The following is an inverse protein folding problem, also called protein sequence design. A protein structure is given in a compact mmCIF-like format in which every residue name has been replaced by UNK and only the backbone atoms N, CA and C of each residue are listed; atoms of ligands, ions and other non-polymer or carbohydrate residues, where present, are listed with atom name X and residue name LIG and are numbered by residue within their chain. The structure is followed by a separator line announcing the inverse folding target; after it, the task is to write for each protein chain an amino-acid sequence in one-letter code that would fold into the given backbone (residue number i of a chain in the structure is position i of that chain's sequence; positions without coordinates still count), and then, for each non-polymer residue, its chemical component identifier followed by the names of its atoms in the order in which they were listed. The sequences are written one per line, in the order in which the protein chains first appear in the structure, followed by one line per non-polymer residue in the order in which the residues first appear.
data_IF_096178329797
#
_entry.id   IF_096178329797
#
_cell.length_a   1.000
_cell.length_b   1.000
_cell.length_c   1.000
_cell.angle_alpha   90.00
_cell.angle_beta   90.00
_cell.angle_gamma   90.00
#
_symmetry.space_group_name_H-M   'P 1'
#
loop_
_entity.id
_entity.type
_entity.pdbx_description
1 polymer ?
#
# COMPACT_ATOMS: atom_id res chain seq x y z
N UNK A 1 1.64 23.46 -8.57
CA UNK A 1 0.37 23.29 -8.69
C UNK A 1 0.27 22.64 -6.74
N UNK A 2 0.78 20.92 -6.64
CA UNK A 2 0.41 20.51 -5.35
C UNK A 2 0.48 20.95 -4.22
N UNK A 3 1.56 22.00 -3.84
CA UNK A 3 1.89 22.82 -2.51
C UNK A 3 0.97 23.87 -2.28
N UNK A 4 0.57 24.38 -3.17
CA UNK A 4 0.03 25.66 -3.40
C UNK A 4 -1.74 25.14 -3.06
N UNK A 5 -2.11 24.35 -3.94
CA UNK A 5 -3.04 23.42 -3.99
C UNK A 5 -3.36 22.65 -2.66
N UNK A 6 -2.42 22.47 -1.98
CA UNK A 6 -2.61 21.72 -0.67
C UNK A 6 -3.04 22.52 0.41
N UNK A 7 -2.12 24.23 0.46
CA UNK A 7 -2.33 25.04 1.25
C UNK A 7 -3.46 25.66 1.35
N UNK A 8 -4.18 25.70 0.08
CA UNK A 8 -5.40 26.75 -0.68
C UNK A 8 -6.40 25.97 0.44
N UNK A 9 -6.62 24.54 -0.08
CA UNK A 9 -7.25 23.30 0.30
C UNK A 9 -7.61 23.07 1.81
N UNK A 10 -6.70 23.41 2.77
CA UNK A 10 -6.48 23.35 3.78
C UNK A 10 -7.30 24.81 4.54
N UNK A 11 -6.94 25.91 3.62
CA UNK A 11 -7.50 27.47 4.30
C UNK A 11 -8.73 27.58 3.99
N UNK A 12 -9.59 27.05 2.49
CA UNK A 12 -10.79 26.75 2.41
C UNK A 12 -11.67 25.95 3.35
N UNK A 13 -11.12 24.58 3.70
CA UNK A 13 -11.87 23.69 5.05
C UNK A 13 -11.77 24.20 6.15
N UNK A 14 -11.25 24.91 6.43
CA UNK A 14 -10.99 25.79 8.08
C UNK A 14 -12.23 26.59 7.37
N UNK A 15 -12.31 27.98 6.60
CA UNK A 15 -13.62 28.35 7.02
C UNK A 15 -14.80 27.42 6.68
N UNK A 16 -15.32 26.78 6.00
CA UNK A 16 -15.85 26.10 5.70
C UNK A 16 -16.44 25.06 7.49
N UNK A 17 -14.88 24.61 7.99
CA UNK A 17 -15.78 24.14 8.99
C UNK A 17 -15.83 25.36 10.28
N UNK A 18 -15.41 26.52 9.98
CA UNK A 18 -15.85 27.88 10.91
C UNK A 18 -16.98 27.87 10.59
N UNK A 19 -17.76 28.21 9.43
CA UNK A 19 -19.20 28.23 9.18
C UNK A 19 -20.35 26.81 10.08
N UNK A 20 -19.64 26.00 10.05
CA UNK A 20 -20.23 24.82 10.59
C UNK A 20 -20.12 24.91 12.51
N UNK A 21 -19.23 25.52 12.82
CA UNK A 21 -18.88 25.62 14.39
C UNK A 21 -19.75 26.62 14.61
N UNK A 22 -19.82 27.97 14.02
CA UNK A 22 -20.65 29.13 14.41
C UNK A 22 -22.16 29.45 13.69
N UNK A 23 -22.82 27.88 13.25
CA UNK A 23 -23.96 28.06 12.78
C UNK A 23 -24.80 28.27 14.13
N UNK A 24 -25.82 29.38 14.55
CA UNK A 24 -26.59 29.70 15.17
C UNK A 24 -27.63 28.57 15.57
N UNK A 25 -28.05 27.79 14.18
CA UNK A 25 -29.20 26.79 14.37
C UNK A 25 -28.63 25.62 15.65
N UNK A 26 -29.86 25.44 16.12
CA UNK A 26 -29.52 23.82 16.67
C UNK A 26 -29.11 23.14 15.73
N UNK A 27 -28.30 22.18 16.55
CA UNK A 27 -27.39 20.64 15.80
C UNK A 27 -28.16 19.99 15.18
N UNK A 28 -28.44 19.65 13.72
CA UNK A 28 -29.21 18.64 13.09
C UNK A 28 -28.01 17.52 12.50
N UNK A 29 -28.76 16.46 11.94
CA UNK A 29 -27.57 15.87 11.13
C UNK A 29 -26.96 16.59 9.46
N UNK A 30 -27.84 17.46 9.17
CA UNK A 30 -28.02 17.85 8.02
C UNK A 30 -26.96 19.43 7.94
N UNK A 31 -27.00 20.22 9.04
CA UNK A 31 -26.15 21.47 9.41
C UNK A 31 -24.76 20.82 10.58
N UNK A 32 -24.52 19.75 10.60
CA UNK A 32 -23.31 19.00 11.30
C UNK A 32 -23.05 18.27 10.88
N UNK A 33 -23.42 16.95 10.62
CA UNK A 33 -22.50 15.85 10.43
C UNK A 33 -22.58 15.63 8.45
N UNK A 34 -23.48 16.31 8.17
CA UNK A 34 -23.63 16.03 6.57
C UNK A 34 -22.49 17.24 5.61
N UNK A 35 -22.77 18.34 6.47
CA UNK A 35 -21.99 19.81 6.52
C UNK A 35 -20.43 19.52 6.54
N UNK A 36 -20.11 18.77 7.54
CA UNK A 36 -18.78 17.85 8.08
C UNK A 36 -17.93 17.09 6.79
N UNK A 37 -18.88 16.65 6.04
CA UNK A 37 -18.82 15.26 5.07
C UNK A 37 -18.87 16.23 3.82
N UNK A 38 -18.85 17.51 3.46
CA UNK A 38 -19.37 18.21 2.55
C UNK A 38 -17.66 18.87 2.44
N UNK A 39 -16.93 18.71 3.34
CA UNK A 39 -15.99 19.47 3.97
C UNK A 39 -14.70 19.62 2.85
N UNK A 40 -13.46 20.22 2.67
CA UNK A 40 -12.24 19.90 2.12
C UNK A 40 -12.65 19.52 1.10
N UNK A 41 -13.36 19.92 -0.12
CA UNK A 41 -13.32 19.37 -1.79
C UNK A 41 -11.81 19.14 -1.79
N UNK A 42 -11.32 20.48 -2.08
CA UNK A 42 -10.44 20.42 -2.90
C UNK A 42 -9.13 19.87 -2.35
N UNK A 43 -8.89 20.04 -1.14
CA UNK A 43 -7.86 19.24 -0.40
C UNK A 43 -7.69 17.58 -0.62
N UNK A 44 -9.18 16.83 -0.77
CA UNK A 44 -9.55 15.79 -0.76
C UNK A 44 -9.11 15.54 -2.29
N UNK A 45 -9.01 16.03 -3.01
CA UNK A 45 -8.67 16.19 -4.84
C UNK A 45 -7.55 16.12 -5.07
N UNK A 46 -6.76 16.97 -4.67
CA UNK A 46 -5.34 17.05 -4.74
C UNK A 46 -4.69 16.20 -3.77
N UNK A 47 -5.03 15.93 -2.28
CA UNK A 47 -4.90 15.20 -1.58
C UNK A 47 -4.33 13.32 -2.25
N UNK A 48 -6.00 13.07 -3.12
CA UNK A 48 -6.05 11.46 -3.95
C UNK A 48 -5.11 11.64 -5.19
N UNK A 49 -4.85 12.41 -5.69
CA UNK A 49 -4.26 12.66 -6.92
C UNK A 49 -2.41 12.52 -7.21
N UNK A 50 -2.22 13.53 -5.59
CA UNK A 50 -0.76 13.67 -4.74
C UNK A 50 -0.69 11.81 -4.21
N UNK A 51 -1.74 11.69 -3.63
CA UNK A 51 -1.31 10.24 -3.04
C UNK A 51 -0.85 9.68 -3.97
N UNK A 52 -2.34 8.81 -5.03
CA UNK A 52 -1.75 8.19 -6.08
C UNK A 52 -0.41 7.98 -6.78
N UNK A 53 -0.36 9.07 -7.17
CA UNK A 53 1.18 8.98 -8.15
C UNK A 53 2.63 9.67 -7.07
N UNK A 54 2.33 9.70 -5.57
CA UNK A 54 3.60 10.05 -4.90
C UNK A 54 4.04 7.70 -4.50
N UNK A 55 2.63 7.17 -5.13
CA UNK A 55 2.87 6.05 -4.83
C UNK A 55 3.47 5.24 -6.02
N UNK A 56 2.94 5.75 -7.50
CA UNK A 56 2.93 5.02 -8.76
C UNK A 56 4.22 5.78 -9.51
N UNK A 57 4.70 6.74 -9.43
CA UNK A 57 5.77 7.79 -10.09
C UNK A 57 6.03 8.71 -9.24
N UNK A 58 6.56 8.54 -8.17
CA UNK A 58 7.62 9.87 -7.83
C UNK A 58 8.70 10.30 -8.26
N UNK A 59 9.06 11.37 -7.61
CA UNK A 59 10.88 11.91 -7.63
C UNK A 59 10.96 12.71 -6.69
N UNK A 60 12.26 13.18 -6.92
CA UNK A 60 13.12 13.81 -5.43
C UNK A 60 11.86 15.46 -5.26
N UNK A 61 11.48 15.58 -5.84
CA UNK A 61 10.56 17.30 -5.98
C UNK A 61 9.16 16.70 -5.28
N UNK A 62 8.67 15.39 -5.58
CA UNK A 62 7.18 14.62 -4.98
C UNK A 62 7.44 14.33 -3.61
N UNK A 63 8.67 13.94 -3.56
CA UNK A 63 9.43 13.58 -2.31
C UNK A 63 9.36 14.76 -1.02
N UNK A 64 10.24 15.83 -1.45
CA UNK A 64 10.35 16.72 -0.85
C UNK A 64 9.03 17.42 -1.05
N UNK A 65 7.93 17.81 -1.78
CA UNK A 65 6.39 18.34 -1.46
C UNK A 65 6.12 17.39 -0.39
N UNK A 66 6.17 15.76 -0.66
CA UNK A 66 5.86 15.01 0.82
C UNK A 66 5.97 15.05 2.11
N UNK A 67 7.33 15.41 2.17
CA UNK A 67 7.77 15.43 3.45
C UNK A 67 7.39 17.35 4.23
N UNK A 68 6.74 17.99 3.71
CA UNK A 68 6.39 19.36 3.64
C UNK A 68 4.86 19.74 3.85
N UNK A 69 4.58 18.87 3.59
CA UNK A 69 3.05 18.75 3.19
C UNK A 69 2.42 17.47 4.63
N UNK A 70 2.95 16.52 5.20
CA UNK A 70 2.78 15.80 5.76
C UNK A 70 2.75 16.26 7.55
N UNK A 71 3.50 16.97 7.70
CA UNK A 71 3.36 17.90 9.05
C UNK A 71 2.24 18.72 9.22
N UNK A 72 1.80 19.21 8.19
CA UNK A 72 0.62 20.60 7.81
C UNK A 72 -0.24 19.61 7.73
N UNK A 73 -0.57 18.62 6.80
CA UNK A 73 -1.58 17.86 6.89
C UNK A 73 -1.97 17.25 8.47
N UNK A 74 -1.33 16.55 8.79
CA UNK A 74 -1.36 16.38 10.59
C UNK A 74 -1.76 17.26 11.64
N UNK A 75 -1.36 18.68 11.48
CA UNK A 75 -1.25 19.63 12.37
C UNK A 75 -3.64 20.25 11.32
N UNK A 76 -3.96 20.34 10.18
CA UNK A 76 -4.81 20.76 10.07
C UNK A 76 -6.00 19.41 10.49
N UNK A 77 -5.66 18.45 10.09
CA UNK A 77 -6.69 17.21 10.39
C UNK A 77 -6.79 16.91 12.66
N UNK A 78 -5.59 17.59 12.92
CA UNK A 78 -5.99 17.27 14.33
C UNK A 78 -6.93 18.81 15.06
N UNK A 79 -6.55 20.08 14.52
CA UNK A 79 -7.33 21.26 14.88
C UNK A 79 -8.49 21.17 14.34
N UNK A 80 -8.83 20.42 13.06
CA UNK A 80 -10.45 19.47 13.03
C UNK A 80 -11.07 18.74 14.53
N UNK A 81 -10.34 17.57 14.30
CA UNK A 81 -10.67 16.63 15.20
C UNK A 81 -10.69 16.53 16.90
N UNK A 82 -10.22 17.63 17.01
CA UNK A 82 -9.84 18.34 18.50
C UNK A 82 -10.43 19.69 18.81
N UNK A 83 -11.51 20.17 17.88
CA UNK A 83 -12.25 21.04 17.74
C UNK A 83 -13.65 21.25 18.49
N UNK A 84 -13.28 21.54 20.05
CA UNK A 84 -14.46 21.41 21.19
C UNK A 84 -15.83 21.63 20.30
N UNK A 85 -15.84 22.57 19.65
CA UNK A 85 -17.19 23.53 19.36
C UNK A 85 -17.85 22.64 18.61
N UNK A 86 -16.75 22.14 17.59
CA UNK A 86 -17.17 21.12 16.34
C UNK A 86 -17.63 19.66 16.90
N UNK A 87 -17.11 19.54 17.83
CA UNK A 87 -16.82 17.91 18.66
C UNK A 87 -18.47 18.19 19.51
N UNK A 88 -18.42 19.14 20.08
CA UNK A 88 -20.46 19.36 20.45
C UNK A 88 -21.21 19.11 19.91
N UNK A 89 -21.07 19.97 19.22
CA UNK A 89 -22.31 19.50 17.66
C UNK A 89 -22.34 18.27 17.20
N UNK A 90 -21.62 17.69 17.37
CA UNK A 90 -21.15 16.48 16.31
C UNK A 90 -22.19 15.31 18.28
N UNK A 91 -21.83 15.60 19.01
CA UNK A 91 -22.05 15.37 20.66
C UNK A 91 -23.56 15.42 20.38
N UNK A 92 -24.03 16.46 20.58
CA UNK A 92 -25.43 16.63 20.56
C UNK A 92 -26.64 15.80 19.35
N UNK A 93 -25.97 16.30 18.08
CA UNK A 93 -26.68 14.99 16.70
C UNK A 93 -26.44 13.77 17.82
N UNK A 94 -25.31 13.31 18.38
CA UNK A 94 -25.14 12.01 18.39
C UNK A 94 -26.26 11.24 19.77
N UNK A 95 -25.65 12.04 20.65
CA UNK A 95 -26.82 11.99 21.87
C UNK A 95 -28.38 11.45 21.50
N UNK A 96 -28.59 12.71 20.53
CA UNK A 96 -30.26 12.11 19.69
C UNK A 96 -30.77 11.41 18.59
N UNK A 97 -29.54 10.21 18.66
CA UNK A 97 -29.50 9.22 17.56
C UNK A 97 -30.64 8.40 16.92
N UNK A 98 -30.93 8.19 18.40
CA UNK A 98 -32.24 7.29 18.40
C UNK A 98 -33.72 7.83 18.67
N UNK A 99 -33.86 9.06 18.33
CA UNK A 99 -35.05 9.88 17.65
C UNK A 99 -34.97 10.93 16.45
N UNK A 100 -33.44 10.56 16.19
CA UNK A 100 -33.52 11.18 15.06
C UNK A 100 -34.56 10.20 13.16
N UNK A 101 -34.91 10.53 12.66
CA UNK A 101 -35.50 9.88 11.84
C UNK A 101 -34.10 9.55 10.30
N UNK A 102 -32.85 8.65 10.52
CA UNK A 102 -31.76 8.53 9.59
C UNK A 102 -32.28 7.36 9.25
N UNK A 103 -31.61 7.63 7.81
CA UNK A 103 -31.76 6.33 7.13
C UNK A 103 -30.62 5.34 7.75
N UNK A 104 -30.08 4.39 7.32
CA UNK A 104 -29.46 3.34 7.77
C UNK A 104 -27.75 3.98 7.45
N UNK A 105 -27.68 4.71 6.29
CA UNK A 105 -26.36 4.95 6.05
C UNK A 105 -26.11 6.27 6.69
N UNK A 106 -26.87 7.09 6.98
CA UNK A 106 -26.72 8.62 7.73
C UNK A 106 -26.44 8.08 9.45
N UNK A 107 -27.35 7.58 9.75
CA UNK A 107 -26.72 6.66 11.06
C UNK A 107 -26.01 6.00 11.47
N UNK A 108 -24.96 5.39 10.26
CA UNK A 108 -23.92 4.74 9.94
C UNK A 108 -23.05 6.04 9.98
N UNK A 109 -22.81 7.16 9.62
CA UNK A 109 -21.85 8.34 9.18
C UNK A 109 -21.88 8.59 10.50
N UNK A 110 -23.00 9.29 11.18
CA UNK A 110 -23.14 9.71 12.46
C UNK A 110 -22.54 8.51 13.34
N UNK A 111 -22.48 7.30 13.95
CA UNK A 111 -21.95 7.28 14.57
C UNK A 111 -20.20 7.14 14.02
N UNK A 112 -19.77 6.72 13.31
CA UNK A 112 -18.24 7.05 12.43
C UNK A 112 -18.20 8.70 13.01
N UNK A 113 -18.54 9.53 12.77
CA UNK A 113 -18.34 10.39 12.67
C UNK A 113 -17.93 10.57 14.40
N UNK A 114 -18.79 10.39 15.50
CA UNK A 114 -18.96 10.87 16.59
C UNK A 114 -17.79 9.99 17.55
N UNK A 115 -17.63 8.53 16.70
CA UNK A 115 -16.53 7.57 17.02
C UNK A 115 -14.98 7.91 16.49
N UNK A 116 -15.07 9.04 15.29
CA UNK A 116 -13.37 8.99 14.94
C UNK A 116 -13.14 10.52 15.71
N UNK A 117 -14.06 10.66 16.18
CA UNK A 117 -13.54 12.50 17.12
C UNK A 117 -13.38 12.03 18.25
N UNK A 118 -14.02 10.59 18.89
CA UNK A 118 -13.59 10.47 19.99
C UNK A 118 -12.22 9.91 20.07
N UNK A 119 -11.83 8.72 19.24
CA UNK A 119 -10.83 8.21 18.72
C UNK A 119 -9.70 9.17 18.68
N UNK A 120 -9.84 10.21 18.06
CA UNK A 120 -9.25 11.42 17.97
C UNK A 120 -8.71 12.03 18.92
N UNK A 121 -9.30 12.08 20.21
CA UNK A 121 -9.04 12.75 21.54
C UNK A 121 -9.94 13.81 22.14
N UNK A 122 -10.82 13.93 20.80
CA UNK A 122 -11.76 15.19 21.52
C UNK A 122 -12.78 14.91 22.59
N UNK A 123 -12.69 14.06 23.52
CA UNK A 123 -12.97 14.07 24.84
C UNK A 123 -11.43 14.50 26.19
N UNK A 124 -9.57 14.73 25.37
CA UNK A 124 -9.12 14.90 26.04
C UNK A 124 -9.39 15.81 26.58
N UNK A 125 -8.92 16.60 28.17
CA UNK A 125 -8.22 17.93 28.11
C UNK A 125 -6.90 18.36 27.30
N UNK A 126 -7.28 19.92 27.89
CA UNK A 126 -6.26 20.84 26.69
C UNK A 126 -4.52 20.22 26.47
N UNK A 127 -4.10 19.65 28.26
CA UNK A 127 -2.72 18.73 28.13
C UNK A 127 -2.73 18.36 27.07
N UNK A 128 -3.43 16.98 27.08
CA UNK A 128 -3.32 15.48 26.66
C UNK A 128 -3.65 16.06 24.44
N UNK A 129 -4.80 16.75 24.91
CA UNK A 129 -4.92 17.42 23.08
C UNK A 129 -3.68 18.19 22.69
N UNK A 130 -2.75 18.64 23.28
CA UNK A 130 -1.60 19.25 22.76
C UNK A 130 -0.28 18.21 22.81
N UNK A 131 -0.36 17.38 23.68
CA UNK A 131 0.43 16.33 23.35
C UNK A 131 -0.32 15.21 22.43
N UNK A 132 -1.08 15.36 21.94
CA UNK A 132 -1.66 14.10 20.84
C UNK A 132 -1.22 15.34 19.49
N UNK A 133 -0.98 16.53 19.41
CA UNK A 133 -0.68 16.95 18.20
C UNK A 133 0.73 16.85 18.14
N UNK A 134 1.06 16.74 19.00
CA UNK A 134 2.80 16.40 19.16
C UNK A 134 3.09 15.40 18.21
N UNK A 135 2.38 14.83 18.98
CA UNK A 135 2.45 12.67 18.88
C UNK A 135 2.41 12.43 16.85
N UNK A 136 1.26 12.71 16.76
CA UNK A 136 0.61 13.02 15.11
C UNK A 136 1.59 13.55 14.38
N UNK A 137 2.37 14.83 14.77
CA UNK A 137 2.93 15.72 13.96
C UNK A 137 4.25 14.54 13.68
N UNK A 138 5.00 14.27 14.48
CA UNK A 138 6.19 13.65 14.87
C UNK A 138 5.77 12.30 13.47
N UNK A 139 4.86 11.30 14.12
CA UNK A 139 4.37 10.02 13.50
C UNK A 139 4.22 10.31 12.31
N UNK A 140 3.92 11.47 11.42
CA UNK A 140 3.58 12.05 10.34
C UNK A 140 4.74 11.94 9.67
N UNK A 141 5.54 12.64 10.27
CA UNK A 141 7.11 12.90 9.59
C UNK A 141 8.03 11.70 9.41
N UNK A 142 7.92 10.49 10.49
CA UNK A 142 8.88 9.92 10.69
C UNK A 142 8.24 8.81 10.05
N UNK A 143 6.70 8.43 9.26
CA UNK A 143 6.51 7.44 8.15
C UNK A 143 6.36 7.77 7.13
N UNK A 144 6.81 8.92 6.61
CA UNK A 144 7.19 9.69 5.04
C UNK A 144 8.42 8.92 5.16
N UNK A 145 9.33 9.73 6.09
CA UNK A 145 10.94 9.14 6.21
C UNK A 145 11.03 7.51 5.85
N UNK A 146 9.95 6.86 7.10
CA UNK A 146 10.33 5.44 6.83
C UNK A 146 10.12 4.85 5.42
N UNK A 147 9.18 5.26 4.42
CA UNK A 147 8.48 4.94 3.08
C UNK A 147 9.63 5.50 1.69
N UNK A 148 10.57 6.75 2.25
CA UNK A 148 11.02 7.56 1.37
C UNK A 148 12.57 6.17 1.75
N UNK A 149 13.33 5.63 2.64
CA UNK A 149 14.23 5.53 2.47
C UNK A 149 13.91 3.99 2.39
N UNK A 150 12.73 3.07 2.16
CA UNK A 150 12.65 1.79 2.35
C UNK A 150 12.55 1.73 0.09
N UNK A 151 12.11 2.77 -0.33
CA UNK A 151 12.17 3.04 -1.46
C UNK A 151 13.59 3.09 -2.03
N UNK A 152 14.68 3.71 -1.82
CA UNK A 152 15.79 4.14 -2.01
C UNK A 152 16.76 2.71 -1.74
N UNK A 153 16.12 1.78 -0.58
CA UNK A 153 16.74 1.11 0.04
C UNK A 153 16.81 0.11 -1.79
N UNK A 154 15.38 -0.19 -1.94
CA UNK A 154 15.64 -1.11 -3.03
C UNK A 154 16.07 -0.76 -4.32
N UNK A 155 16.21 0.52 -4.72
CA UNK A 155 16.84 1.44 -5.75
C UNK A 155 18.20 1.13 -5.31
N UNK A 156 18.82 1.00 -4.21
CA UNK A 156 20.17 1.68 -4.57
C UNK A 156 20.93 0.06 -4.65
N UNK A 157 20.23 -1.11 -4.25
CA UNK A 157 20.91 -2.38 -4.29
C UNK A 157 20.96 -2.88 -5.90
N UNK A 158 22.56 -3.47 -6.22
CA UNK A 158 22.56 -3.55 -7.45
C UNK A 158 23.48 -4.80 -7.54
N UNK A 159 23.21 -5.99 -8.13
CA UNK A 159 24.33 -6.96 -7.88
C UNK A 159 24.86 -6.96 -9.63
N UNK A 160 25.43 -6.25 -9.71
CA UNK A 160 25.89 -6.37 -11.14
C UNK A 160 27.24 -7.51 -11.44
N UNK A 161 26.42 -8.59 -12.46
CA UNK A 161 27.42 -9.94 -12.83
C UNK A 161 28.26 -9.47 -14.39
N UNK A 162 29.48 -9.58 -14.46
CA UNK A 162 30.46 -9.44 -15.17
C UNK A 162 30.89 -10.74 -16.02
N UNK A 163 30.49 -12.31 -15.78
CA UNK A 163 31.10 -13.53 -15.66
C UNK A 163 29.88 -13.91 -16.39
N UNK A 164 29.92 -14.58 -17.31
CA UNK A 164 28.65 -15.32 -17.93
C UNK A 164 28.23 -16.85 -17.35
N UNK A 165 29.41 -17.52 -16.89
CA UNK A 165 29.33 -18.46 -15.99
C UNK A 165 28.53 -18.26 -14.31
N UNK A 166 28.39 -17.03 -13.84
CA UNK A 166 27.54 -16.97 -12.71
C UNK A 166 26.12 -16.27 -13.06
N UNK A 167 25.91 -16.63 -14.20
CA UNK A 167 24.33 -16.79 -14.80
C UNK A 167 23.50 -18.25 -14.64
N UNK A 168 25.04 -19.40 -14.56
CA UNK A 168 23.88 -20.93 -14.49
C UNK A 168 23.03 -20.97 -13.98
N UNK A 169 21.64 -21.29 -14.71
CA UNK A 169 20.65 -22.53 -14.28
C UNK A 169 19.67 -21.40 -14.19
N UNK A 170 19.96 -19.61 -14.84
CA UNK A 170 19.15 -18.77 -15.22
C UNK A 170 18.09 -18.76 -16.08
N UNK A 171 16.51 -18.46 -16.17
CA UNK A 171 15.91 -18.82 -17.30
C UNK A 171 16.59 -17.39 -18.43
N UNK A 172 16.63 -17.95 -19.79
CA UNK A 172 17.08 -16.78 -20.74
C UNK A 172 16.05 -15.61 -20.86
N UNK A 173 14.76 -15.47 -20.25
CA UNK A 173 14.54 -14.34 -20.66
C UNK A 173 14.69 -13.42 -18.83
N UNK A 174 15.28 -14.10 -17.50
CA UNK A 174 15.62 -13.64 -16.66
C UNK A 174 17.21 -12.88 -17.03
N UNK A 175 17.78 -13.86 -17.96
CA UNK A 175 19.34 -13.21 -18.24
C UNK A 175 18.61 -11.77 -19.44
N UNK A 176 17.99 -12.30 -20.12
CA UNK A 176 17.52 -10.96 -21.19
C UNK A 176 17.19 -9.15 -20.17
N UNK A 177 16.08 -9.87 -19.42
CA UNK A 177 15.70 -8.46 -18.59
C UNK A 177 16.88 -7.76 -17.65
N UNK A 178 17.81 -9.00 -16.97
CA UNK A 178 19.28 -8.52 -16.44
C UNK A 178 19.88 -7.75 -17.45
N UNK A 179 20.12 -7.94 -18.75
CA UNK A 179 21.10 -7.39 -19.69
C UNK A 179 20.14 -6.04 -19.78
N UNK A 180 19.62 -5.89 -19.83
CA UNK A 180 18.09 -4.72 -20.56
C UNK A 180 18.42 -3.46 -19.02
N UNK A 181 18.01 -4.37 -17.96
CA UNK A 181 18.38 -3.66 -16.50
C UNK A 181 19.80 -2.84 -16.52
N UNK A 182 20.88 -3.59 -17.11
CA UNK A 182 22.05 -3.24 -17.39
C UNK A 182 22.92 -2.26 -18.07
N UNK A 183 21.74 -2.18 -19.26
CA UNK A 183 22.12 -1.29 -19.92
C UNK A 183 21.21 0.27 -19.12
N UNK A 184 20.08 0.53 -19.15
CA UNK A 184 19.54 0.97 -18.44
C UNK A 184 20.34 1.86 -16.89
N UNK A 185 21.18 1.43 -16.63
CA UNK A 185 22.28 1.81 -15.94
C UNK A 185 23.27 1.73 -16.08
N UNK A 186 24.37 2.41 -17.42
CA UNK A 186 24.97 2.16 -18.46
C UNK A 186 26.54 1.34 -17.64
N UNK A 187 25.75 0.38 -17.41
CA UNK A 187 26.44 -1.46 -17.44
C UNK A 187 26.50 -1.84 -18.16
N UNK A 188 26.50 -1.24 -19.68
CA UNK A 188 26.78 -2.59 -20.78
C UNK A 188 27.70 -3.49 -20.72
N UNK A 189 27.28 -4.53 -21.81
CA UNK A 189 27.93 -5.81 -21.45
C UNK A 189 28.06 -6.51 -20.64
N UNK A 190 27.34 -6.57 -19.38
CA UNK A 190 26.71 -6.71 -18.13
C UNK A 190 25.60 -7.46 -17.55
N UNK A 191 25.23 -7.99 -16.35
CA UNK A 191 24.17 -8.20 -15.59
C UNK A 191 23.77 -7.33 -14.62
N UNK A 192 22.58 -6.89 -14.86
CA UNK A 192 21.92 -6.22 -12.87
C UNK A 192 21.11 -7.01 -12.63
N UNK A 193 20.81 -7.69 -11.44
CA UNK A 193 19.62 -7.98 -10.48
C UNK A 193 19.95 -7.08 -9.26
N UNK A 194 18.64 -6.81 -9.19
CA UNK A 194 18.18 -5.38 -8.03
C UNK A 194 16.91 -6.85 -7.24
N UNK A 195 17.23 -5.69 -5.82
CA UNK A 195 15.84 -6.82 -4.98
C UNK A 195 14.44 -6.17 -5.31
N UNK A 196 14.24 -5.81 -6.05
CA UNK A 196 12.49 -5.86 -6.52
C UNK A 196 12.53 -7.03 -7.06
N UNK A 197 10.71 -7.54 -6.79
CA UNK A 197 10.43 -9.52 -6.41
C UNK A 197 11.17 -9.44 -8.30
N UNK A 198 10.38 -8.87 -9.52
CA UNK A 198 10.71 -9.66 -10.50
C UNK A 198 12.21 -10.04 -11.01
N UNK A 199 12.91 -9.31 -10.45
CA UNK A 199 14.64 -9.64 -10.82
C UNK A 199 14.60 -10.54 -9.70
N UNK A 200 14.70 -10.38 -7.90
CA UNK A 200 15.27 -11.59 -7.01
C UNK A 200 14.12 -12.76 -7.09
N UNK A 201 13.35 -13.09 -7.11
CA UNK A 201 12.32 -14.25 -6.99
C UNK A 201 13.10 -15.22 -7.99
N UNK A 202 12.95 -14.71 -9.23
CA UNK A 202 13.45 -15.80 -10.58
C UNK A 202 15.27 -15.96 -9.92
N UNK A 203 15.99 -15.07 -9.58
CA UNK A 203 17.44 -15.69 -9.05
C UNK A 203 17.13 -16.21 -8.16
N UNK A 204 16.44 -15.93 -6.83
CA UNK A 204 16.89 -17.46 -6.09
C UNK A 204 16.29 -18.58 -6.29
N UNK A 205 15.02 -18.43 -7.62
CA UNK A 205 14.81 -20.03 -7.67
C UNK A 205 15.43 -20.66 -8.60
N UNK A 206 16.75 -20.00 -9.61
CA UNK A 206 17.19 -20.48 -10.59
C UNK A 206 18.62 -20.55 -10.39
N UNK A 207 18.93 -19.33 -9.93
CA UNK A 207 20.55 -19.32 -9.89
C UNK A 207 21.10 -20.46 -9.11
N UNK A 208 22.07 -21.41 -9.92
CA UNK A 208 23.69 -22.38 -9.69
C UNK A 208 24.21 -22.03 -8.39
N UNK A 209 24.45 -20.85 -8.84
CA UNK A 209 25.26 -19.84 -7.81
C UNK A 209 24.53 -19.62 -5.98
N UNK A 210 25.28 -20.49 -5.32
CA UNK A 210 24.90 -20.48 -3.96
C UNK A 210 25.10 -18.72 -3.45
N UNK A 211 26.64 -18.56 -3.39
CA UNK A 211 27.00 -17.17 -3.38
C UNK A 211 26.04 -16.00 -3.99
N UNK A 212 25.74 -16.33 -4.46
CA UNK A 212 25.00 -15.36 -5.47
C UNK A 212 23.75 -14.99 -4.67
N UNK A 213 23.31 -16.39 -4.57
CA UNK A 213 22.24 -16.19 -4.10
C UNK A 213 21.59 -15.73 -2.43
N UNK A 214 22.75 -16.37 -1.61
CA UNK A 214 23.06 -15.94 0.12
C UNK A 214 23.30 -13.81 -0.53
N UNK A 215 23.57 -13.79 -1.17
CA UNK A 215 24.34 -11.90 -1.41
C UNK A 215 23.07 -11.37 -1.40
N UNK A 216 22.00 -11.74 -2.48
CA UNK A 216 20.64 -10.99 -3.41
C UNK A 216 19.41 -11.02 -1.75
N UNK A 217 19.82 -12.26 -1.39
CA UNK A 217 18.84 -12.63 -0.20
C UNK A 217 19.10 -11.44 0.99
N UNK A 218 20.22 -11.75 1.41
CA UNK A 218 20.88 -10.86 2.85
C UNK A 218 20.49 -9.35 2.49
N UNK A 219 20.53 -9.16 0.84
CA UNK A 219 20.59 -7.28 0.78
C UNK A 219 18.89 -7.12 0.80
N UNK A 220 18.00 -7.71 0.54
CA UNK A 220 16.77 -8.06 0.82
C UNK A 220 16.49 -8.05 2.27
N UNK A 221 16.39 -9.04 2.73
CA UNK A 221 16.34 -8.89 4.42
C UNK A 221 16.89 -7.93 5.36
N UNK A 222 18.02 -7.21 5.21
CA UNK A 222 18.43 -6.15 5.83
C UNK A 222 17.95 -4.92 5.40
N UNK A 223 17.23 -4.67 4.04
CA UNK A 223 16.83 -3.28 3.77
C UNK A 223 16.07 -2.45 5.06
N UNK A 224 16.95 -1.70 4.51
CA UNK A 224 16.59 -0.59 6.02
C UNK A 224 17.27 -0.79 7.49
N UNK A 225 18.34 -2.03 7.39
CA UNK A 225 19.07 -2.14 8.29
C UNK A 225 20.54 -2.22 8.13
N UNK A 226 20.93 -1.39 7.56
CA UNK A 226 22.22 -1.04 6.90
C UNK A 226 23.67 0.21 8.14
N UNK A 227 22.81 0.52 9.13
CA UNK A 227 23.42 1.44 9.90
C UNK A 227 24.13 2.66 9.37
N UNK A 228 23.56 3.01 8.20
CA UNK A 228 23.43 4.70 7.29
C UNK A 228 22.50 5.30 7.06
N UNK A 229 22.85 6.26 6.35
CA UNK A 229 21.58 7.55 6.05
C UNK A 229 19.69 6.84 5.46
N UNK A 230 19.89 5.22 5.05
CA UNK A 230 18.61 5.30 4.52
C UNK A 230 18.15 3.77 5.94
N UNK A 231 19.22 3.93 7.29
CA UNK A 231 18.37 3.15 8.37
C UNK A 231 17.34 3.15 8.85
N UNK A 232 15.87 2.52 9.17
CA UNK A 232 15.05 2.56 9.57
C UNK A 232 14.73 1.87 11.15
N UNK A 233 15.74 1.27 11.87
CA UNK A 233 15.61 0.74 13.23
C UNK A 233 15.20 2.15 14.06
N UNK A 234 15.91 3.20 14.36
CA UNK A 234 15.39 4.46 15.45
C UNK A 234 14.00 4.73 14.33
N UNK A 235 13.77 5.16 13.20
CA UNK A 235 12.78 5.41 12.62
C UNK A 235 11.04 4.74 13.33
N UNK A 236 11.63 3.26 13.37
CA UNK A 236 10.28 2.23 13.28
C UNK A 236 10.65 2.06 15.10
N UNK A 237 11.16 2.35 15.84
CA UNK A 237 11.53 2.10 17.48
C UNK A 237 10.80 3.41 17.68
N UNK A 238 10.49 4.66 17.19
CA UNK A 238 10.43 5.74 17.76
C UNK A 238 8.51 5.76 17.04
N UNK A 239 8.19 5.30 15.86
CA UNK A 239 7.00 4.77 15.39
C UNK A 239 6.00 4.37 16.67
N UNK A 240 6.81 3.50 17.10
CA UNK A 240 6.33 2.26 18.00
C UNK A 240 6.01 2.86 19.55
N UNK A 241 6.98 3.55 20.30
CA UNK A 241 6.60 4.09 21.39
C UNK A 241 6.04 5.57 21.11
N UNK A 242 5.46 6.03 20.32
CA UNK A 242 4.63 7.21 19.90
C UNK A 242 2.97 6.68 20.13
N UNK A 243 3.11 5.50 19.34
CA UNK A 243 1.93 4.43 19.39
C UNK A 243 1.14 4.07 20.29
N UNK A 244 2.24 3.65 20.86
CA UNK A 244 1.85 3.18 22.81
C UNK A 244 1.54 4.84 23.24
N UNK A 245 2.60 5.41 23.40
CA UNK A 245 2.11 6.58 24.10
C UNK A 245 0.76 7.39 23.88
N UNK A 246 0.54 7.43 22.22
CA UNK A 246 -0.98 7.84 21.48
C UNK A 246 -1.78 6.92 21.93
N UNK A 247 -1.90 5.60 22.17
CA UNK A 247 -3.02 4.61 22.74
C UNK A 247 -3.27 4.77 24.28
N UNK A 248 -2.01 4.96 24.74
CA UNK A 248 -2.37 5.18 26.50
C UNK A 248 -3.01 6.67 26.95
N UNK A 249 -2.47 7.61 25.87
CA UNK A 249 -3.46 8.86 25.92
C UNK A 249 -4.74 8.76 25.80
N UNK A 250 -5.27 7.82 24.89
CA UNK A 250 -6.45 7.61 24.78
C UNK A 250 -7.15 6.58 25.87
N UNK A 251 -6.78 6.04 26.45
CA UNK A 251 -6.80 5.23 27.87
C UNK A 251 -7.20 3.88 27.22
N UNK A 252 -6.34 3.85 26.18
CA UNK A 252 -6.52 1.73 25.83
C UNK A 252 -5.02 1.50 26.30
N UNK A 253 -4.40 0.28 26.66
CA UNK A 253 -3.55 -0.24 27.08
C UNK A 253 -2.64 -0.77 25.94
N UNK A 254 -2.84 -0.99 24.70
CA UNK A 254 -1.88 -0.90 23.61
C UNK A 254 -2.19 -0.62 22.71
N UNK A 255 -1.72 -0.02 21.79
CA UNK A 255 -1.87 -0.01 20.11
C UNK A 255 -2.59 -0.40 19.41
N UNK A 256 -2.31 -2.24 19.63
CA UNK A 256 -3.30 -3.45 19.06
C UNK A 256 -4.92 -3.18 19.95
N UNK A 257 -4.85 -2.72 20.82
CA UNK A 257 -6.24 -2.28 21.63
C UNK A 257 -7.21 -1.24 21.00
N UNK A 258 -6.39 -0.09 20.32
CA UNK A 258 -7.26 1.10 20.05
C UNK A 258 -7.11 0.64 18.49
N UNK A 259 -6.30 -0.21 17.58
CA UNK A 259 -6.96 -0.31 16.23
C UNK A 259 -7.67 -1.41 16.14
N UNK A 260 -7.98 -2.40 16.79
CA UNK A 260 -8.80 -3.62 16.89
C UNK A 260 -10.37 -3.01 17.54
N UNK A 261 -10.66 -2.24 18.25
CA UNK A 261 -12.07 -2.06 18.66
C UNK A 261 -13.11 -1.47 17.19
N UNK A 262 -11.97 -0.83 16.56
CA UNK A 262 -13.16 -0.82 14.82
C UNK A 262 -12.85 -1.33 13.72
N UNK A 263 -12.04 -2.87 14.48
CA UNK A 263 -11.98 -4.31 13.27
C UNK A 263 -13.12 -4.76 13.91
N UNK A 264 -12.88 -6.07 13.12
CA UNK A 264 -13.94 -7.32 13.15
C UNK A 264 -13.62 -8.29 14.34
N UNK A 265 -12.10 -8.64 14.77
CA UNK A 265 -11.59 -9.07 15.74
C UNK A 265 -11.87 -8.58 16.86
N UNK A 266 -12.10 -6.99 17.33
CA UNK A 266 -11.96 -6.20 18.15
C UNK A 266 -11.10 -6.18 19.20
N UNK A 267 -10.53 -7.29 19.67
CA UNK A 267 -9.39 -7.45 20.61
C UNK A 267 -8.10 -8.05 20.19
N UNK A 268 -7.27 -7.66 20.87
CA UNK A 268 -6.04 -8.46 20.50
C UNK A 268 -6.07 -10.35 20.72
N UNK A 269 -6.36 -10.46 21.89
CA UNK A 269 -6.58 -12.02 22.50
C UNK A 269 -7.21 -12.90 21.04
N UNK A 270 -8.36 -12.03 20.20
CA UNK A 270 -9.03 -12.80 19.57
C UNK A 270 -7.91 -12.96 17.82
N UNK A 271 -7.02 -12.24 17.78
CA UNK A 271 -6.06 -12.23 17.08
C UNK A 271 -5.35 -13.52 17.15
N UNK A 272 -4.24 -13.29 18.37
CA UNK A 272 -3.59 -14.32 18.57
C UNK A 272 -4.17 -15.84 18.41
N UNK A 273 -5.13 -15.78 19.51
CA UNK A 273 -5.94 -16.82 19.49
C UNK A 273 -6.00 -17.53 17.92
N UNK A 274 -6.53 -16.88 17.06
CA UNK A 274 -6.49 -16.98 15.70
C UNK A 274 -5.33 -17.61 14.59
N UNK A 275 -4.08 -16.75 14.75
CA UNK A 275 -2.96 -16.63 14.69
C UNK A 275 -2.65 -18.15 14.62
N UNK A 276 -2.76 -18.32 16.32
CA UNK A 276 -1.99 -20.06 16.72
C UNK A 276 -2.73 -21.23 15.96
N UNK A 277 -3.84 -20.80 16.16
CA UNK A 277 -4.53 -22.07 14.84
C UNK A 277 -3.83 -22.31 13.69
N UNK A 278 -3.71 -21.26 13.22
CA UNK A 278 -2.77 -21.46 11.84
C UNK A 278 -1.46 -22.08 11.68
N UNK A 279 -0.62 -21.18 13.05
CA UNK A 279 1.18 -21.39 12.71
C UNK A 279 1.28 -22.83 13.52
N UNK A 280 0.42 -23.48 14.40
CA UNK A 280 0.76 -24.63 14.88
C UNK A 280 0.85 -25.83 13.25
N UNK A 281 -0.40 -25.64 12.65
CA UNK A 281 -0.09 -26.66 11.71
C UNK A 281 0.71 -26.70 10.43
N UNK A 282 0.67 -25.06 10.16
CA UNK A 282 1.58 -24.65 9.43
C UNK A 282 3.22 -24.66 9.82
N UNK A 283 3.57 -24.41 10.98
CA UNK A 283 5.19 -24.81 11.37
C UNK A 283 5.12 -26.23 11.39
N UNK A 284 4.52 -27.00 11.45
CA UNK A 284 4.20 -28.83 10.97
C UNK A 284 4.57 -28.90 9.65
N UNK A 285 3.76 -28.45 8.32
CA UNK A 285 4.42 -28.27 7.40
C UNK A 285 5.70 -27.78 7.33
N UNK A 286 6.25 -26.81 7.76
CA UNK A 286 7.33 -25.62 7.01
C UNK A 286 8.16 -26.54 7.51
N UNK A 287 8.53 -27.49 8.76
CA UNK A 287 9.01 -28.69 9.10
C UNK A 287 9.28 -29.56 8.48
N UNK A 288 8.08 -30.06 7.71
CA UNK A 288 8.20 -31.59 7.08
C UNK A 288 8.93 -30.58 5.58
N UNK A 289 8.73 -30.09 5.29
CA UNK A 289 9.22 -29.21 3.84
C UNK A 289 10.78 -29.24 4.07
N UNK A 290 11.14 -28.43 5.19
CA UNK A 290 12.32 -28.18 5.51
C UNK A 290 13.54 -29.67 5.57
N UNK A 291 12.94 -30.70 6.03
CA UNK A 291 13.51 -31.77 6.07
C UNK A 291 13.73 -32.34 4.23
N UNK A 292 12.89 -32.13 3.42
CA UNK A 292 12.24 -32.63 2.17
C UNK A 292 13.28 -32.11 1.44
N UNK A 293 13.79 -30.26 1.62
CA UNK A 293 14.53 -29.50 0.75
C UNK A 293 16.07 -30.12 1.23
N UNK A 294 16.23 -30.60 2.72
CA UNK A 294 17.70 -30.98 3.09
C UNK A 294 17.89 -32.49 2.60
N UNK A 295 17.36 -33.18 2.25
CA UNK A 295 17.15 -34.38 1.78
C UNK A 295 17.60 -34.40 0.44
N UNK A 296 17.01 -33.13 -0.27
CA UNK A 296 17.31 -32.77 -1.82
C UNK A 296 18.81 -32.55 -1.72
N UNK A 297 19.46 -31.80 -1.22
CA UNK A 297 20.80 -31.25 -1.04
C UNK A 297 21.47 -32.29 -0.60
N UNK A 298 21.43 -33.16 0.18
CA UNK A 298 21.96 -34.39 0.23
C UNK A 298 22.31 -35.58 -0.86
N UNK A 299 21.62 -35.66 -1.39
CA UNK A 299 20.87 -36.14 -2.79
C UNK A 299 21.84 -36.03 -3.81
N UNK A 300 22.05 -34.73 -3.86
CA UNK A 300 22.76 -33.89 -5.20
C UNK A 300 24.49 -33.82 -4.66
N UNK A 301 24.66 -34.61 -3.30
CA UNK A 301 26.34 -34.81 -3.00
C UNK A 301 26.87 -33.56 -2.33
N UNK A 302 25.71 -33.06 -1.71
CA UNK A 302 26.17 -31.44 -0.75
C UNK A 302 26.17 -31.64 0.66
N UNK A 303 26.95 -31.20 1.83
CA UNK A 303 26.92 -31.38 2.63
C UNK A 303 26.29 -29.77 3.62
N UNK A 304 26.01 -29.43 2.67
CA UNK A 304 25.41 -27.67 3.63
C UNK A 304 24.54 -27.81 4.55
N UNK A 305 23.98 -27.30 5.28
CA UNK A 305 22.54 -27.24 5.90
C UNK A 305 21.85 -26.09 5.45
N UNK A 306 20.75 -26.41 4.94
CA UNK A 306 19.35 -25.95 4.36
C UNK A 306 19.79 -24.46 4.83
N UNK A 307 19.95 -23.18 4.01
CA UNK A 307 19.76 -21.67 4.79
C UNK A 307 18.87 -21.08 3.99
N UNK A 308 18.09 -19.58 4.28
CA UNK A 308 17.10 -19.38 3.77
C UNK A 308 17.01 -19.13 2.54
N UNK A 309 18.32 -18.78 1.63
CA UNK A 309 18.59 -18.06 0.21
C UNK A 309 18.54 -19.79 -0.42
N UNK A 310 18.50 -20.92 -0.10
CA UNK A 310 18.43 -21.99 -0.62
C UNK A 310 16.94 -22.39 -0.52
N UNK A 311 16.10 -21.73 -0.03
CA UNK A 311 14.77 -22.68 -0.08
C UNK A 311 13.94 -22.36 -1.41
N UNK A 312 13.64 -21.08 -1.88
CA UNK A 312 13.28 -21.26 -3.17
C UNK A 312 14.08 -22.10 -4.28
N UNK A 313 15.29 -22.07 -4.45
CA UNK A 313 15.45 -22.93 -4.72
C UNK A 313 15.75 -24.61 -5.41
N UNK A 314 15.61 -24.74 -3.78
CA UNK A 314 15.29 -26.21 -3.67
C UNK A 314 13.96 -26.38 -3.70
N UNK A 315 13.11 -25.31 -3.43
CA UNK A 315 11.91 -25.70 -3.44
C UNK A 315 11.17 -25.88 -5.04
N UNK A 316 11.82 -25.25 -5.98
CA UNK A 316 11.75 -24.87 -7.35
C UNK A 316 11.95 -26.75 -7.93
N UNK A 317 13.38 -27.13 -7.76
CA UNK A 317 13.54 -28.44 -7.89
C UNK A 317 13.11 -29.55 -7.23
N UNK A 318 12.39 -29.07 -6.14
CA UNK A 318 11.57 -30.51 -5.58
C UNK A 318 9.78 -30.72 -6.38
N UNK A 319 9.73 -29.17 -7.01
CA UNK A 319 8.33 -28.96 -7.41
C UNK A 319 8.34 -29.80 -8.51
N UNK A 320 9.40 -29.66 -9.46
CA UNK A 320 9.64 -29.93 -10.29
C UNK A 320 9.63 -31.86 -11.16
N UNK A 321 10.69 -32.34 -9.25
CA UNK A 321 10.98 -34.16 -9.04
C UNK A 321 9.81 -34.55 -8.99
N UNK A 322 8.95 -33.59 -8.20
CA UNK A 322 7.21 -34.25 -7.75
C UNK A 322 6.15 -34.41 -8.67
N UNK A 323 5.95 -32.81 -9.32
CA UNK A 323 5.03 -32.61 -9.82
C UNK A 323 5.36 -32.18 -11.62
N UNK A 324 6.06 -32.91 -11.99
CA UNK A 324 6.77 -32.85 -13.61
C UNK A 324 6.60 -31.06 -13.81
N UNK A 325 6.47 -30.03 -12.85
CA UNK A 325 6.24 -28.66 -13.17
C UNK A 325 7.21 -27.63 -12.84
N UNK A 326 7.31 -26.94 -13.44
CA UNK A 326 8.89 -26.02 -13.77
C UNK A 326 7.85 -24.50 -14.14
N UNK A 327 7.96 -23.45 -13.23
CA UNK A 327 7.58 -22.46 -13.42
C UNK A 327 7.89 -21.76 -14.95
N UNK A 328 8.70 -21.76 -15.04
CA UNK A 328 9.28 -20.90 -16.55
C UNK A 328 7.85 -21.98 -17.85
N UNK A 329 8.17 -22.81 -17.76
CA UNK A 329 6.89 -23.77 -18.61
C UNK A 329 5.98 -23.42 -18.57
N UNK A 330 5.19 -22.57 -17.47
CA UNK A 330 3.98 -22.03 -17.53
C UNK A 330 3.82 -20.49 -17.89
N UNK A 331 4.95 -19.64 -17.96
CA UNK A 331 4.99 -18.40 -18.54
C UNK A 331 4.28 -17.85 -19.78
N UNK A 332 4.70 -18.68 -20.82
CA UNK A 332 4.39 -18.40 -21.87
C UNK A 332 2.48 -18.53 -22.15
N UNK A 333 1.83 -18.83 -21.15
CA UNK A 333 0.61 -19.19 -21.22
C UNK A 333 -0.30 -18.33 -20.06
N UNK A 334 0.64 -17.75 -19.19
CA UNK A 334 0.11 -16.35 -18.50
C UNK A 334 0.90 -15.33 -18.65
N UNK A 335 0.33 -14.72 -20.45
CA UNK A 335 0.64 -13.60 -20.61
C UNK A 335 -0.51 -12.27 -19.46
N UNK A 336 0.32 -11.17 -19.14
CA UNK A 336 -0.60 -9.88 -18.34
C UNK A 336 -1.83 -9.79 -19.26
N UNK A 337 -1.78 -9.71 -20.24
CA UNK A 337 -3.15 -9.13 -21.20
C UNK A 337 -4.15 -10.07 -21.26
N UNK A 338 -3.83 -11.35 -21.51
CA UNK A 338 -4.60 -12.52 -21.02
C UNK A 338 -5.10 -12.77 -19.54
N UNK A 339 -4.58 -12.80 -18.68
CA UNK A 339 -4.51 -12.82 -17.61
C UNK A 339 -5.65 -11.39 -17.09
N UNK A 340 -5.64 -10.52 -17.16
CA UNK A 340 -6.10 -8.96 -17.36
C UNK A 340 -7.57 -9.48 -17.30
N UNK A 341 -7.41 -9.96 -19.04
CA UNK A 341 -8.74 -10.03 -19.48
C UNK A 341 -9.43 -10.67 -19.12
N UNK A 342 -8.79 -12.51 -18.74
CA UNK A 342 -9.31 -13.26 -17.63
C UNK A 342 -10.00 -12.87 -16.76
N UNK A 343 -9.00 -12.36 -15.63
CA UNK A 343 -10.07 -11.25 -14.46
C UNK A 343 -11.32 -10.19 -14.90
N UNK A 344 -11.50 -9.59 -15.97
CA UNK A 344 -12.30 -8.95 -16.54
C UNK A 344 -13.67 -9.76 -17.25
N UNK A 345 -13.19 -10.38 -17.50
CA UNK A 345 -14.44 -12.03 -18.23
C UNK A 345 -14.91 -12.69 -17.03
N UNK A 346 -14.27 -12.75 -15.86
CA UNK A 346 -14.85 -13.16 -14.50
C UNK A 346 -15.82 -12.18 -14.23
N UNK A 347 -15.34 -11.12 -13.90
CA UNK A 347 -16.34 -9.80 -13.32
C UNK A 347 -17.66 -9.41 -14.51
N UNK A 348 -17.58 -9.76 -15.53
CA UNK A 348 -18.45 -9.25 -16.47
C UNK A 348 -19.54 -10.57 -16.33
N UNK A 349 -18.99 -11.54 -15.95
CA UNK A 349 -20.39 -13.01 -16.07
C UNK A 349 -20.75 -12.99 -14.54
N UNK A 350 -19.86 -12.26 -13.71
CA UNK A 350 -20.66 -12.49 -12.47
C UNK A 350 -21.88 -11.40 -11.96
N UNK A 351 -21.13 -9.99 -12.39
CA UNK A 351 -21.98 -8.76 -12.47
C UNK A 351 -22.44 -8.15 -13.72
N UNK A 352 -22.11 -8.91 -14.56
CA UNK A 352 -22.74 -7.68 -15.88
C UNK A 352 -21.59 -6.99 -16.33
N UNK A 353 -21.00 -5.82 -15.79
CA UNK A 353 -20.21 -4.92 -16.20
C UNK A 353 -19.36 -5.44 -17.04
N UNK A 354 -18.85 -4.18 -18.11
CA UNK A 354 -18.42 -4.61 -19.23
C UNK A 354 -16.46 -3.19 -19.08
N UNK A 355 -15.76 -3.71 -19.63
CA UNK A 355 -14.56 -3.12 -19.49
C UNK A 355 -14.04 -2.88 -20.96
N UNK A 356 -14.12 -1.15 -21.63
CA UNK A 356 -14.04 -0.79 -22.36
C UNK A 356 -12.49 -0.13 -22.55
N UNK A 357 -11.48 -0.41 -22.71
CA UNK A 357 -9.98 0.29 -23.40
C UNK A 357 -10.67 1.85 -24.00
N UNK A 358 -9.57 2.67 -22.87
CA UNK A 358 -9.99 4.25 -23.69
C UNK A 358 -8.64 5.30 -23.34
N UNK A 359 -7.92 5.41 -24.92
CA UNK A 359 -6.64 6.15 -25.14
C UNK A 359 -6.92 7.92 -24.97
N UNK A 360 -7.99 8.05 -24.89
CA UNK A 360 -8.68 9.01 -25.12
C UNK A 360 -8.25 10.11 -23.55
N UNK A 361 -8.06 9.51 -22.47
CA UNK A 361 -7.96 9.99 -21.19
C UNK A 361 -6.63 10.31 -20.45
N UNK A 362 -6.02 10.96 -20.51
CA UNK A 362 -4.79 11.29 -19.55
C UNK A 362 -3.95 9.98 -19.27
N UNK A 363 -3.18 9.63 -19.12
CA UNK A 363 -2.48 8.74 -18.51
C UNK A 363 -0.94 9.58 -17.55
N UNK A 364 -0.87 8.91 -16.53
CA UNK A 364 0.30 9.44 -15.82
C UNK A 364 1.76 9.01 -15.78
N UNK A 365 1.40 7.98 -16.89
CA UNK A 365 2.93 6.92 -16.85
C UNK A 365 2.26 6.48 -18.40
N UNK A 366 3.26 6.25 -19.11
CA UNK A 366 3.17 5.39 -20.72
C UNK A 366 2.24 3.85 -20.46
N UNK A 367 3.33 3.35 -19.79
CA UNK A 367 2.44 2.27 -19.27
C UNK A 367 1.33 1.54 -18.75
N UNK A 368 0.78 3.11 -18.45
CA UNK A 368 -0.64 2.72 -17.88
C UNK A 368 -1.76 2.67 -18.44
N UNK A 369 -2.60 1.49 -18.53
CA UNK A 369 -3.35 1.14 -19.55
C UNK A 369 -5.22 2.01 -18.59
N UNK A 370 -6.26 2.75 -19.59
CA UNK A 370 -7.16 3.27 -18.98
C UNK A 370 -8.42 2.57 -19.29
N UNK A 371 -9.78 2.14 -18.68
CA UNK A 371 -10.92 1.36 -19.14
C UNK A 371 -11.74 2.02 -18.19
N UNK A 372 -12.82 2.50 -19.37
CA UNK A 372 -14.15 2.57 -18.70
C UNK A 372 -15.16 1.49 -18.19
N UNK A 373 -15.81 1.82 -16.90
CA UNK A 373 -16.03 0.41 -16.95
C UNK A 373 -17.80 1.17 -16.92
N UNK A 374 -18.32 0.27 -17.47
CA UNK A 374 -20.13 -0.01 -17.55
C UNK A 374 -21.00 -0.79 -17.01
N UNK A 375 -22.25 -0.56 -16.67
CA UNK A 375 -23.31 -2.03 -16.63
C UNK A 375 -23.33 -2.32 -17.89
N UNK A 376 -24.61 -3.95 -17.60
CA UNK A 376 -24.93 -4.38 -18.75
C UNK A 376 -26.02 -3.44 -19.49
N UNK A 377 -26.44 -2.56 -19.32
CA UNK A 377 -27.38 -2.04 -19.79
C UNK A 377 -26.39 -0.51 -20.21
N UNK A 378 -25.19 -0.39 -20.89
CA UNK A 378 -24.14 0.33 -20.86
C UNK A 378 -24.25 1.57 -20.19
N UNK A 379 -24.69 2.32 -19.25
CA UNK A 379 -24.45 2.40 -17.99
C UNK A 379 -22.90 3.13 -17.59
N UNK A 380 -22.53 4.39 -17.80
CA UNK A 380 -21.14 4.18 -16.99
C UNK A 380 -20.92 4.40 -15.41
N UNK A 381 -19.76 3.64 -15.20
CA UNK A 381 -20.24 3.21 -13.24
C UNK A 381 -18.44 3.77 -12.73
N UNK A 382 -17.71 4.13 -13.76
CA UNK A 382 -16.66 4.42 -13.64
C UNK A 382 -15.12 4.36 -14.03
N UNK A 383 -14.61 4.69 -14.05
CA UNK A 383 -12.41 4.20 -14.72
C UNK A 383 -12.11 3.77 -14.03
N UNK A 384 -11.41 2.27 -14.39
CA UNK A 384 -10.01 2.24 -14.02
C UNK A 384 -9.15 2.33 -14.41
N UNK A 385 -8.06 2.71 -13.75
CA UNK A 385 -6.47 2.73 -14.71
C UNK A 385 -5.39 1.32 -14.09
N UNK A 386 -4.65 0.80 -14.83
CA UNK A 386 -3.96 -0.39 -14.48
C UNK A 386 -2.57 -0.25 -14.83
N UNK A 387 -1.94 -0.45 -13.65
CA UNK A 387 -0.52 -0.09 -14.08
C UNK A 387 0.65 -1.10 -13.07
N UNK A 388 1.34 -2.14 -13.94
CA UNK A 388 1.40 -3.35 -13.70
C UNK A 388 3.05 -3.22 -13.47
N UNK A 389 3.55 -2.57 -14.35
CA UNK A 389 5.16 -2.51 -14.53
C UNK A 389 6.16 -2.27 -13.02
N UNK A 390 7.51 -2.65 -12.63
CA UNK A 390 8.30 -1.85 -11.84
C UNK A 390 8.67 -0.97 -12.30
N UNK A 391 9.48 0.23 -11.65
CA UNK A 391 10.33 1.08 -11.88
C UNK A 391 10.64 1.79 -10.51
N UNK A 392 12.29 2.49 -10.90
CA UNK A 392 12.45 3.01 -9.81
C UNK A 392 11.62 4.18 -8.99
N UNK A 393 10.88 5.13 -9.28
CA UNK A 393 9.64 5.88 -8.70
C UNK A 393 8.28 5.46 -8.46
N UNK A 394 8.19 3.60 -8.68
CA UNK A 394 7.02 2.95 -7.96
C UNK A 394 7.48 2.17 -7.24
N UNK A 395 6.72 2.67 -5.52
CA UNK A 395 6.91 1.58 -4.75
C UNK A 395 6.82 -0.06 -4.65
N UNK A 396 7.08 -0.91 -4.11
CA UNK A 396 6.99 -2.18 -4.43
C UNK A 396 5.79 -2.31 -4.24
N UNK A 397 5.31 -3.84 -4.21
CA UNK A 397 4.23 -4.47 -3.97
C UNK A 397 3.06 -4.48 -5.40
N UNK A 398 1.84 -4.97 -4.78
CA UNK A 398 0.40 -4.29 -5.34
C UNK A 398 -0.50 -3.77 -4.78
N UNK A 399 -1.17 -2.84 -5.24
CA UNK A 399 -2.14 -2.14 -3.85
C UNK A 399 -3.09 -1.70 -5.56
N UNK A 400 -4.47 -1.52 -4.22
CA UNK A 400 -5.63 -0.52 -5.10
C UNK A 400 -6.23 0.60 -4.67
N UNK A 401 -5.78 1.81 -5.24
CA UNK A 401 -6.16 3.63 -4.76
C UNK A 401 -7.60 3.98 -5.15
N UNK A 402 -7.50 5.39 -5.09
CA UNK A 402 -8.48 5.89 -5.79
C UNK A 402 -8.14 6.94 -6.29
N UNK A 403 -8.19 7.81 -7.24
CA UNK A 403 -7.99 9.40 -7.32
C UNK A 403 -9.62 9.78 -7.52
N UNK A 404 -10.54 9.35 -7.03
CA UNK A 404 -11.84 9.66 -6.50
C UNK A 404 -12.47 8.93 -6.41
N UNK A 405 -13.59 8.68 -5.30
CA UNK A 405 -14.48 8.13 -4.66
C UNK A 405 -15.54 8.16 -5.02
N UNK A 406 -16.39 6.95 -5.34
CA UNK A 406 -18.00 6.98 -5.30
C UNK A 406 -18.44 7.96 -4.31
N UNK A 407 -19.75 9.25 -4.77
CA UNK A 407 -20.48 9.74 -3.74
C UNK A 407 -22.08 9.93 -4.66
N UNK A 408 -22.71 9.94 -3.64
CA UNK A 408 -24.37 10.69 -3.86
C UNK A 408 -24.57 11.12 -3.14
N UNK A 409 -23.91 12.24 -2.51
CA UNK A 409 -24.01 13.36 -1.40
C UNK A 409 -24.57 14.43 -2.40
N UNK A 410 -25.55 15.02 -1.55
CA UNK A 410 -26.77 16.56 -2.22
C UNK A 410 -27.46 15.40 -3.51
N UNK A 411 -27.63 13.89 -3.62
CA UNK A 411 -28.36 13.24 -4.66
C UNK A 411 -27.49 13.61 -5.65
N UNK A 412 -26.22 14.24 -6.11
CA UNK A 412 -25.24 14.18 -6.96
C UNK A 412 -24.70 13.04 -7.36
N UNK A 413 -24.78 12.07 -8.11
CA UNK A 413 -23.96 11.06 -8.84
C UNK A 413 -22.61 11.30 -9.31
N UNK A 414 -21.32 10.90 -8.16
CA UNK A 414 -20.00 10.83 -8.20
C UNK A 414 -19.05 9.08 -8.81
N UNK A 415 -19.11 9.02 -9.90
CA UNK A 415 -18.15 8.03 -10.15
C UNK A 415 -17.18 7.87 -10.29
N UNK A 416 -16.54 6.80 -9.13
CA UNK A 416 -15.18 6.46 -9.32
C UNK A 416 -14.35 6.89 -10.09
N UNK A 417 -12.99 7.08 -9.72
CA UNK A 417 -11.99 6.37 -10.74
C UNK A 417 -10.91 5.80 -9.57
N UNK A 418 -10.76 4.70 -10.13
CA UNK A 418 -9.85 3.76 -9.41
C UNK A 418 -8.83 3.34 -10.38
N UNK A 419 -7.58 3.10 -9.27
CA UNK A 419 -6.47 2.15 -10.15
C UNK A 419 -5.55 1.23 -9.38
N UNK A 420 -5.49 0.34 -10.27
CA UNK A 420 -4.60 -1.20 -9.70
C UNK A 420 -3.36 -1.26 -9.93
N UNK A 421 -2.40 -1.21 -9.43
CA UNK A 421 -0.63 -0.89 -9.66
C UNK A 421 -0.20 -2.34 -9.32
N UNK A 422 0.56 -2.67 -9.53
CA UNK A 422 1.41 -4.27 -9.70
C UNK A 422 2.72 -3.85 -9.75
N UNK A 423 3.60 -4.56 -9.42
CA UNK A 423 5.29 -5.10 -10.25
C UNK A 423 5.68 -6.38 -10.73
N UNK A 424 5.11 -6.66 -11.79
CA UNK A 424 5.05 -7.68 -12.55
C UNK A 424 6.44 -7.64 -13.46
N UNK A 425 6.59 -8.63 -14.17
CA UNK A 425 7.87 -8.75 -14.52
C UNK A 425 7.50 -7.77 -15.95
N UNK A 426 8.62 -6.71 -16.18
CA UNK A 426 8.34 -6.02 -17.19
C UNK A 426 8.55 -7.30 -19.28
N UNK A 427 8.01 -6.89 -20.32
CA UNK A 427 8.09 -7.46 -21.14
C UNK A 427 9.99 -7.24 -21.77
N UNK A 428 10.16 -8.71 -21.98
CA UNK A 428 11.87 -8.57 -22.17
C UNK A 428 11.63 -9.13 -23.38
N UNK A 429 13.28 -8.47 -24.79
CA UNK A 429 13.70 -9.22 -26.03
C UNK A 429 12.42 -9.60 -26.42
N UNK A 430 11.31 -8.29 -26.70
CA UNK A 430 10.28 -8.31 -27.65
C UNK A 430 9.16 -9.10 -27.57
N UNK A 431 8.95 -10.31 -25.88
CA UNK A 431 8.18 -11.24 -25.69
C UNK A 431 7.17 -10.11 -24.56
N UNK A 432 6.15 -10.64 -24.68
CA UNK A 432 4.97 -9.86 -23.86
C UNK A 432 5.34 -10.21 -21.96
N UNK A 433 4.93 -9.57 -21.65
CA UNK A 433 4.88 -9.99 -19.72
C UNK A 433 4.09 -11.13 -19.19
#
# INVERSE_FOLDING_TARGET
HYLPAFKEGMELQNMEIEAIVNNPETPTFENTIEAVESTGSLLRKVGSVFGVLNGSMTNDNMQSIAREIAPLRSKHRDNIRLNDKLFQRIKTVYEQKDKLDLTTEQNTLLVKYYKDFVRSGANLDEEKKAKMKEINQEMSILTVKFGENVLKENNRFEMVIDKKEDLAGLPQAVITGAAEAAKEREYEGKWVFTIHKPSMIPFLQYSENRALREKIFKAYINKGNNNDELDNKDNLAKIAALRVERANLLGYKTHADYVLENNMAKKPENVYKFLEQLWKPALKMAKKEAKELQEMISKEGYDFKLQPWDWWYYSEKLKKAKYALDEEMLRPYFKLENARDGAFSVASKLYGIQFIEREDIPKYHEDARVFEVKEADGSHIGILYTDYFPRASKRGGAWMNSFRKQSRLHGKEIYPVITNNGNFSKPTGGKPA
#
